data_IF_660644459674
#
_entry.id   IF_660644459674
#
_cell.length_a   1.000
_cell.length_b   1.000
_cell.length_c   1.000
_cell.angle_alpha   90.00
_cell.angle_beta   90.00
_cell.angle_gamma   90.00
#
_symmetry.space_group_name_H-M   'P 1'
#
loop_
_entity.id
_entity.type
_entity.pdbx_description
1 polymer ?
#
# COMPACT_ATOMS: atom_id res chain seq x y z
N UNK A 1 -25.30 7.36 -34.80
CA UNK A 1 -26.21 6.69 -34.59
C UNK A 1 -26.38 4.90 -35.22
N UNK A 2 -26.79 4.47 -33.88
CA UNK A 2 -26.11 3.23 -33.45
C UNK A 2 -27.50 2.22 -34.34
N UNK A 3 -27.13 1.49 -35.25
CA UNK A 3 -28.06 0.52 -35.94
C UNK A 3 -28.56 -0.54 -35.12
N UNK A 4 -30.30 -0.25 -34.85
CA UNK A 4 -30.92 -1.30 -33.67
C UNK A 4 -31.05 -2.40 -34.37
N UNK A 5 -30.86 -3.17 -33.59
CA UNK A 5 -31.08 -4.60 -33.84
C UNK A 5 -31.94 -5.18 -33.89
N UNK A 6 -33.20 -5.40 -34.85
CA UNK A 6 -34.60 -5.73 -34.22
C UNK A 6 -34.62 -7.34 -33.84
N UNK A 7 -35.95 -7.85 -33.33
CA UNK A 7 -36.10 -9.37 -32.91
C UNK A 7 -35.91 -9.71 -34.49
N UNK A 8 -36.81 -9.67 -35.62
CA UNK A 8 -36.70 -10.23 -36.66
C UNK A 8 -35.34 -10.09 -37.49
N UNK A 9 -34.22 -9.64 -37.28
CA UNK A 9 -33.11 -9.29 -37.79
C UNK A 9 -31.96 -10.83 -37.93
N UNK A 10 -32.29 -11.66 -39.35
CA UNK A 10 -31.73 -12.96 -39.10
C UNK A 10 -30.08 -12.97 -38.99
N UNK A 11 -29.41 -12.87 -38.03
CA UNK A 11 -28.23 -13.17 -37.82
C UNK A 11 -27.29 -14.02 -38.76
N UNK A 12 -27.11 -13.78 -39.68
CA UNK A 12 -26.30 -14.66 -40.40
C UNK A 12 -24.44 -14.84 -39.98
N UNK A 13 -24.33 -15.48 -38.83
CA UNK A 13 -22.99 -15.78 -38.29
C UNK A 13 -22.52 -16.39 -39.03
N UNK A 14 -21.36 -16.74 -39.89
CA UNK A 14 -20.24 -17.32 -40.03
C UNK A 14 -19.87 -18.11 -39.54
N UNK A 15 -18.97 -19.86 -39.66
CA UNK A 15 -19.00 -20.26 -38.39
C UNK A 15 -17.36 -20.09 -38.13
N UNK A 16 -16.86 -19.50 -39.04
CA UNK A 16 -15.42 -18.26 -39.01
C UNK A 16 -15.62 -17.49 -37.98
N UNK A 17 -16.45 -16.69 -38.07
CA UNK A 17 -16.80 -15.55 -36.36
C UNK A 17 -17.52 -16.07 -35.22
N UNK A 18 -18.39 -17.47 -35.38
CA UNK A 18 -18.30 -18.13 -34.40
C UNK A 18 -17.19 -18.68 -33.22
N UNK A 19 -16.27 -19.53 -34.35
CA UNK A 19 -15.05 -20.43 -33.89
C UNK A 19 -14.41 -18.94 -33.44
N UNK A 20 -14.18 -17.40 -34.05
CA UNK A 20 -13.13 -16.55 -33.29
C UNK A 20 -14.26 -16.64 -31.76
N UNK A 21 -15.02 -16.10 -31.82
CA UNK A 21 -15.98 -15.68 -30.59
C UNK A 21 -15.82 -16.77 -29.35
N UNK A 22 -16.16 -18.39 -29.90
CA UNK A 22 -16.03 -19.45 -29.27
C UNK A 22 -14.53 -19.42 -28.21
N UNK A 23 -13.28 -19.48 -29.49
CA UNK A 23 -11.83 -19.37 -28.90
C UNK A 23 -11.57 -17.51 -28.02
N UNK A 24 -12.20 -16.68 -28.50
CA UNK A 24 -11.99 -15.58 -27.47
C UNK A 24 -12.75 -15.97 -25.84
N UNK A 25 -13.70 -16.39 -25.63
CA UNK A 25 -14.86 -16.88 -25.03
C UNK A 25 -14.45 -17.97 -23.87
N UNK A 26 -13.39 -18.80 -24.77
CA UNK A 26 -12.84 -20.14 -23.86
C UNK A 26 -11.24 -19.36 -23.80
N UNK A 27 -10.94 -18.25 -23.85
CA UNK A 27 -9.16 -17.65 -23.29
C UNK A 27 -10.25 -16.86 -22.40
N UNK A 28 -11.04 -16.08 -22.08
CA UNK A 28 -11.62 -15.70 -20.79
C UNK A 28 -11.98 -16.37 -19.88
N UNK A 29 -12.60 -17.93 -19.87
CA UNK A 29 -12.97 -18.67 -19.14
C UNK A 29 -11.63 -19.19 -18.36
N UNK A 30 -10.17 -19.41 -19.37
CA UNK A 30 -9.45 -19.85 -19.29
C UNK A 30 -8.61 -19.17 -18.06
N UNK A 31 -8.54 -17.77 -18.04
CA UNK A 31 -8.06 -16.58 -17.26
C UNK A 31 -8.75 -16.44 -16.19
N UNK A 32 -9.96 -16.90 -16.05
CA UNK A 32 -11.01 -16.43 -15.23
C UNK A 32 -10.67 -17.13 -14.04
N UNK A 33 -10.50 -19.02 -14.57
CA UNK A 33 -10.29 -19.78 -13.54
C UNK A 33 -8.88 -19.87 -12.83
N UNK A 34 -7.72 -19.98 -13.91
CA UNK A 34 -6.75 -19.08 -13.21
C UNK A 34 -6.61 -18.56 -12.40
N UNK A 35 -7.30 -17.09 -12.43
CA UNK A 35 -7.04 -16.03 -11.29
C UNK A 35 -8.07 -16.58 -9.99
N UNK A 36 -8.57 -17.53 -10.20
CA UNK A 36 -9.82 -17.87 -9.33
C UNK A 36 -8.83 -18.71 -8.25
N UNK A 37 -8.18 -19.70 -9.12
CA UNK A 37 -6.89 -20.77 -8.45
C UNK A 37 -5.72 -20.02 -7.69
N UNK A 38 -5.37 -18.90 -8.40
CA UNK A 38 -4.45 -17.32 -7.57
C UNK A 38 -5.04 -17.06 -6.13
N UNK A 39 -6.10 -16.62 -6.18
CA UNK A 39 -6.69 -16.30 -5.39
C UNK A 39 -6.97 -16.97 -4.16
N UNK A 40 -7.35 -18.31 -4.40
CA UNK A 40 -7.53 -19.77 -3.49
C UNK A 40 -6.17 -19.74 -2.92
N UNK A 41 -5.15 -20.24 -3.52
CA UNK A 41 -3.82 -20.78 -3.49
C UNK A 41 -3.64 -19.35 -2.31
N UNK A 42 -3.44 -17.74 -2.41
CA UNK A 42 -3.21 -16.67 -1.79
C UNK A 42 -4.52 -16.56 -0.63
N UNK A 43 -5.06 -16.58 -0.42
CA UNK A 43 -5.92 -16.88 1.09
C UNK A 43 -5.95 -18.26 1.67
N UNK A 44 -5.12 -19.18 1.24
CA UNK A 44 -4.21 -20.13 2.05
C UNK A 44 -2.51 -19.69 2.31
N UNK A 45 -2.42 -19.26 1.93
CA UNK A 45 -1.24 -18.56 2.52
C UNK A 45 -1.32 -17.89 3.95
N UNK A 46 -0.11 -18.65 5.15
CA UNK A 46 -0.07 -18.26 6.44
C UNK A 46 -0.10 -16.49 6.46
N UNK A 47 -0.39 -15.64 7.11
CA UNK A 47 -0.16 -14.64 7.48
C UNK A 47 1.36 -14.36 7.50
N UNK A 48 2.17 -13.45 7.28
CA UNK A 48 3.41 -13.49 7.88
C UNK A 48 3.54 -13.55 8.92
N UNK A 49 4.33 -14.96 9.71
CA UNK A 49 4.46 -14.59 11.58
C UNK A 49 5.23 -13.49 11.50
N UNK A 50 4.86 -12.84 12.39
CA UNK A 50 6.02 -11.96 13.09
C UNK A 50 6.83 -12.80 13.72
N UNK A 51 7.97 -12.65 13.22
CA UNK A 51 9.13 -13.34 14.39
C UNK A 51 9.36 -13.33 15.46
N UNK A 52 10.11 -13.56 16.83
CA UNK A 52 9.62 -12.96 17.65
C UNK A 52 11.14 -12.31 18.01
N UNK A 53 12.26 -12.32 16.91
CA UNK A 53 12.81 -11.41 16.32
C UNK A 53 12.89 -10.09 15.99
N UNK A 54 11.81 -9.97 14.66
CA UNK A 54 10.97 -8.53 14.56
C UNK A 54 10.23 -8.10 15.79
N UNK A 55 9.65 -8.66 16.82
CA UNK A 55 9.08 -7.67 17.62
C UNK A 55 10.04 -7.67 18.43
N UNK A 56 10.98 -8.08 19.18
CA UNK A 56 12.25 -7.50 19.72
C UNK A 56 12.87 -6.43 19.42
N UNK A 57 13.36 -6.47 17.86
CA UNK A 57 14.27 -5.44 17.05
C UNK A 57 13.25 -4.32 17.16
N UNK A 58 11.69 -4.50 16.93
CA UNK A 58 10.97 -3.31 16.96
C UNK A 58 10.90 -2.23 18.12
N UNK A 59 11.17 -3.36 19.45
CA UNK A 59 10.69 -2.85 21.19
C UNK A 59 12.27 -2.34 21.00
N UNK A 60 13.53 -2.61 20.91
CA UNK A 60 14.27 -2.18 20.88
C UNK A 60 14.59 -0.58 20.04
N UNK A 61 14.46 -0.75 19.12
CA UNK A 61 14.58 0.45 18.00
C UNK A 61 13.79 1.84 18.55
N UNK A 62 12.30 1.17 18.97
CA UNK A 62 11.09 2.33 19.62
C UNK A 62 12.06 3.25 20.47
N UNK A 63 12.00 2.17 21.68
CA UNK A 63 12.73 2.78 23.01
C UNK A 63 13.72 3.79 22.49
N UNK A 64 14.40 3.02 21.93
CA UNK A 64 16.17 3.98 21.53
C UNK A 64 15.80 5.01 20.95
N UNK A 65 14.72 5.13 19.99
CA UNK A 65 14.63 6.22 19.77
C UNK A 65 14.01 7.37 20.59
N UNK A 66 13.16 6.51 21.15
CA UNK A 66 12.23 7.34 22.90
C UNK A 66 13.34 7.79 23.60
N UNK A 67 14.43 7.50 23.57
CA UNK A 67 15.26 7.87 24.65
C UNK A 67 16.27 9.54 24.22
N UNK A 68 16.85 8.49 22.75
CA UNK A 68 17.83 9.78 21.89
C UNK A 68 16.75 11.22 21.92
N UNK A 69 15.36 11.42 21.75
CA UNK A 69 14.08 12.20 21.19
C UNK A 69 14.75 12.68 22.69
N UNK A 70 14.35 12.18 23.98
CA UNK A 70 14.22 12.90 25.53
C UNK A 70 15.30 13.64 25.61
N UNK A 71 17.04 12.40 25.17
CA UNK A 71 17.99 13.61 25.08
C UNK A 71 18.00 14.98 24.42
N UNK A 72 17.46 14.95 23.10
CA UNK A 72 17.51 15.71 22.47
C UNK A 72 16.74 17.09 22.97
N UNK A 73 15.65 16.81 23.43
CA UNK A 73 14.84 18.21 24.13
C UNK A 73 15.33 18.63 25.12
N UNK A 74 16.10 17.73 25.71
CA UNK A 74 16.88 18.40 27.31
C UNK A 74 17.86 19.14 26.39
N UNK A 75 18.88 18.71 25.92
CA UNK A 75 19.88 19.54 24.88
C UNK A 75 19.72 21.02 24.71
N UNK A 76 18.01 20.64 24.24
CA UNK A 76 17.33 22.05 23.54
C UNK A 76 16.76 23.07 24.43
N UNK A 77 16.38 22.42 25.33
CA UNK A 77 16.07 23.47 26.48
C UNK A 77 17.40 24.00 27.42
N UNK A 78 18.13 23.20 27.57
CA UNK A 78 19.53 23.84 28.20
C UNK A 78 20.10 24.75 26.95
N UNK A 79 20.26 24.78 25.64
CA UNK A 79 20.15 26.02 24.63
C UNK A 79 18.98 27.21 24.53
N UNK A 80 17.93 27.13 25.25
CA UNK A 80 16.94 27.87 25.40
C UNK A 80 17.16 28.96 26.59
N UNK A 81 17.71 27.98 27.40
CA UNK A 81 17.81 28.78 28.75
C UNK A 81 19.57 29.32 28.77
N UNK A 82 20.24 29.55 28.07
CA UNK A 82 21.66 30.04 27.49
C UNK A 82 21.22 31.15 26.48
N UNK A 83 19.84 31.14 25.80
CA UNK A 83 19.39 31.95 25.02
C UNK A 83 18.94 33.23 25.41
N UNK A 84 18.23 32.97 26.51
CA UNK A 84 17.55 33.51 27.57
C UNK A 84 18.77 34.28 28.35
N UNK A 85 19.36 33.71 28.75
CA UNK A 85 19.96 34.80 29.70
C UNK A 85 21.16 35.98 28.70
N UNK A 86 21.57 35.09 27.77
CA UNK A 86 22.33 36.05 27.11
C UNK A 86 21.21 37.05 26.17
N UNK A 87 20.14 37.03 25.50
CA UNK A 87 19.13 37.98 25.80
C UNK A 87 18.77 38.64 26.73
N UNK A 88 18.81 38.42 28.40
CA UNK A 88 18.62 39.31 29.45
C UNK A 88 19.85 40.35 29.00
N UNK A 89 20.90 39.76 29.12
CA UNK A 89 22.05 40.30 29.33
C UNK A 89 22.55 41.45 28.22
N UNK A 90 22.02 41.65 27.10
CA UNK A 90 21.76 42.71 25.89
C UNK A 90 20.96 43.42 26.28
N UNK A 91 19.68 43.00 26.76
CA UNK A 91 18.59 43.58 27.59
C UNK A 91 19.41 44.74 28.35
N UNK A 92 19.98 44.55 29.19
CA UNK A 92 20.13 45.09 30.26
C UNK A 92 21.68 45.92 29.76
N UNK A 93 21.84 45.92 28.77
CA UNK A 93 22.99 46.62 29.16
C UNK A 93 23.20 47.71 27.55
N UNK A 94 21.68 48.08 26.90
CA UNK A 94 21.08 49.09 26.44
C UNK A 94 20.41 49.85 27.31
#
# INVERSE_FOLDING_TARGET
MAKQVSEETKITLDLKTIGVILFFVATVIGMWFTLQSDIEEAKNLPEPVIDRTEYDLKDELIRQTILDTQDDVDEIKDKLDKIDERLYEIQKNN
#
